data_IF_071617061187
#
_entry.id   IF_071617061187
#
_cell.length_a   1.000
_cell.length_b   1.000
_cell.length_c   1.000
_cell.angle_alpha   90.00
_cell.angle_beta   90.00
_cell.angle_gamma   90.00
#
_symmetry.space_group_name_H-M   'P 1'
#
loop_
_entity.id
_entity.type
_entity.pdbx_description
1 polymer ?
#
# COMPACT_ATOMS: atom_id res chain seq x y z
N UNK A 1 -1.20 -29.85 18.16
CA UNK A 1 -1.98 -28.96 17.13
C UNK A 1 -0.69 -28.38 16.67
N UNK A 2 -0.67 -28.87 15.60
CA UNK A 2 0.84 -28.32 14.61
C UNK A 2 0.38 -26.70 14.31
N UNK A 3 1.28 -25.89 14.63
CA UNK A 3 1.66 -24.84 14.00
C UNK A 3 1.16 -24.30 12.83
N UNK A 4 -0.04 -23.25 12.48
CA UNK A 4 -0.06 -22.97 11.32
C UNK A 4 1.28 -21.98 10.95
N UNK A 5 1.78 -22.57 9.98
CA UNK A 5 2.80 -21.61 9.37
C UNK A 5 1.80 -20.34 8.40
N UNK A 6 1.41 -19.45 9.33
CA UNK A 6 0.93 -18.04 8.58
C UNK A 6 1.67 -17.40 7.17
N UNK A 7 2.86 -18.22 7.13
CA UNK A 7 4.10 -17.84 6.16
C UNK A 7 3.13 -18.64 4.64
N UNK A 8 2.35 -19.06 4.75
CA UNK A 8 1.55 -19.68 3.39
C UNK A 8 0.79 -19.41 2.19
N UNK A 9 -0.11 -17.73 2.81
CA UNK A 9 -0.97 -17.12 2.42
C UNK A 9 -0.55 -15.42 1.76
N UNK A 10 0.22 -14.86 2.87
CA UNK A 10 0.57 -13.35 3.12
C UNK A 10 2.16 -12.80 2.45
N UNK A 11 2.45 -13.03 1.49
CA UNK A 11 4.26 -12.64 0.95
C UNK A 11 4.43 -11.60 1.34
N UNK A 12 3.79 -10.36 1.42
CA UNK A 12 4.33 -9.17 2.36
C UNK A 12 2.99 -8.65 2.91
N UNK A 13 3.50 -7.50 3.99
CA UNK A 13 2.51 -6.40 4.57
C UNK A 13 2.99 -5.28 4.72
N UNK A 14 3.13 -4.02 4.87
CA UNK A 14 3.24 -2.85 5.11
C UNK A 14 2.32 -1.98 5.80
N UNK A 15 2.29 -1.00 6.73
CA UNK A 15 1.71 -0.10 7.16
C UNK A 15 2.66 0.78 7.23
N UNK A 16 2.40 1.88 6.28
CA UNK A 16 3.08 3.04 6.17
C UNK A 16 2.60 4.57 6.56
N UNK A 17 3.23 5.19 8.02
CA UNK A 17 2.79 6.40 8.29
C UNK A 17 2.95 7.35 7.29
N UNK A 18 2.29 8.62 7.01
CA UNK A 18 3.19 9.69 6.30
C UNK A 18 2.77 10.80 6.97
N UNK A 19 3.72 11.60 6.69
CA UNK A 19 3.72 13.13 7.81
C UNK A 19 4.63 14.04 6.80
N UNK A 20 4.55 15.11 6.84
CA UNK A 20 4.96 16.33 6.01
C UNK A 20 5.27 15.75 4.71
N UNK A 21 4.33 14.91 3.91
CA UNK A 21 4.88 14.26 2.49
C UNK A 21 6.11 13.11 2.65
N UNK A 22 6.09 12.99 3.48
CA UNK A 22 7.62 11.59 4.00
C UNK A 22 6.61 10.67 4.31
N UNK A 23 6.69 9.49 3.45
CA UNK A 23 6.50 8.05 3.99
C UNK A 23 7.17 7.20 4.83
N UNK A 24 6.86 6.82 6.04
CA UNK A 24 7.71 6.25 6.66
C UNK A 24 7.18 4.69 7.10
N UNK A 25 7.96 3.42 6.74
CA UNK A 25 7.31 2.39 7.45
C UNK A 25 7.32 2.36 8.73
N UNK A 26 5.82 2.43 9.27
CA UNK A 26 5.62 1.77 10.40
C UNK A 26 6.15 0.85 11.46
N UNK A 27 5.62 -0.34 10.54
CA UNK A 27 5.32 -1.98 10.71
C UNK A 27 5.49 -2.85 9.63
N UNK A 28 6.07 -3.63 9.27
CA UNK A 28 6.27 -4.40 7.91
C UNK A 28 6.65 -5.82 8.16
N UNK A 29 6.35 -6.74 7.19
CA UNK A 29 6.37 -8.05 7.05
C UNK A 29 7.37 -7.99 5.12
N UNK A 30 8.69 -8.51 5.29
CA UNK A 30 8.91 -8.87 3.72
C UNK A 30 9.13 -7.60 2.69
N UNK A 31 9.25 -6.01 3.67
CA UNK A 31 8.96 -5.16 2.94
C UNK A 31 10.87 -4.50 2.78
N UNK A 32 11.18 -4.03 1.51
CA UNK A 32 12.96 -4.20 1.71
C UNK A 32 13.12 -2.27 1.74
N UNK A 33 12.02 -1.53 0.96
CA UNK A 33 12.31 -0.36 1.41
C UNK A 33 10.43 0.06 0.97
N UNK A 34 10.47 1.68 1.07
CA UNK A 34 9.04 2.19 0.59
C UNK A 34 10.05 3.39 0.00
N UNK A 35 9.01 3.85 -1.07
CA UNK A 35 9.06 4.96 -1.64
C UNK A 35 8.58 6.16 -2.33
N UNK A 36 8.13 7.23 -1.97
CA UNK A 36 7.51 8.18 -2.49
C UNK A 36 7.88 8.67 -3.75
N UNK A 37 7.27 8.80 -4.62
CA UNK A 37 7.80 8.47 -6.21
C UNK A 37 6.55 9.92 -6.42
N UNK A 38 5.64 10.38 -5.79
CA UNK A 38 5.08 12.13 -6.05
C UNK A 38 3.81 11.65 -5.15
N UNK A 39 3.08 13.44 -5.10
CA UNK A 39 2.03 12.87 -4.08
C UNK A 39 1.25 11.86 -4.30
N UNK A 40 0.82 11.38 -3.38
CA UNK A 40 -0.01 10.39 -3.41
C UNK A 40 0.23 9.10 -3.91
N UNK A 41 1.56 8.74 -4.01
CA UNK A 41 2.36 7.60 -4.74
C UNK A 41 3.19 7.05 -3.80
N UNK A 42 2.83 5.98 -3.36
CA UNK A 42 3.56 5.38 -2.67
C UNK A 42 4.23 3.71 -3.48
N UNK A 43 5.52 3.48 -4.05
CA UNK A 43 6.07 2.47 -3.99
C UNK A 43 6.99 1.64 -2.96
N UNK A 44 6.31 0.52 -2.99
CA UNK A 44 7.19 -0.58 -2.27
C UNK A 44 7.89 -1.48 -2.90
N UNK A 45 8.99 -1.58 -2.12
CA UNK A 45 9.90 -2.56 -2.97
C UNK A 45 9.75 -3.95 -1.53
N UNK A 46 9.05 -5.30 -2.30
CA UNK A 46 9.14 -6.37 -1.76
C UNK A 46 10.50 -7.30 -1.68
N UNK A 47 10.49 -8.19 -0.68
CA UNK A 47 11.71 -8.93 -0.74
C UNK A 47 11.38 -9.84 -1.90
N UNK A 48 11.90 -11.12 -1.75
CA UNK A 48 11.79 -12.39 -2.89
C UNK A 48 11.36 -13.23 -2.44
N UNK A 49 9.95 -12.79 -2.04
CA UNK A 49 8.42 -14.02 -1.54
C UNK A 49 7.98 -14.13 -2.88
N UNK A 50 7.73 -13.66 -4.15
CA UNK A 50 7.09 -13.68 -4.94
C UNK A 50 7.68 -13.59 -6.64
N UNK A 51 7.27 -15.14 -7.32
CA UNK A 51 8.40 -15.92 -8.09
C UNK A 51 7.99 -14.41 -9.52
N UNK A 52 6.61 -14.04 -9.58
CA UNK A 52 6.54 -13.24 -11.09
C UNK A 52 5.33 -12.22 -10.32
N UNK A 53 4.36 -11.47 -11.19
CA UNK A 53 3.69 -10.58 -10.95
C UNK A 53 1.90 -11.47 -10.72
N UNK A 54 2.01 -12.45 -10.51
CA UNK A 54 0.45 -13.07 -10.53
C UNK A 54 0.15 -13.19 -8.89
N UNK A 55 0.09 -11.93 -8.49
CA UNK A 55 -0.34 -12.55 -6.73
C UNK A 55 -1.50 -11.65 -6.45
N UNK A 56 -1.93 -11.52 -5.44
CA UNK A 56 -3.45 -10.74 -5.19
C UNK A 56 -2.30 -9.47 -4.44
N UNK A 57 -2.48 -8.20 -4.87
CA UNK A 57 -2.45 -7.54 -4.08
C UNK A 57 -4.11 -6.64 -3.74
N UNK A 58 -3.48 -6.18 -2.14
CA UNK A 58 -4.71 -5.42 -1.24
C UNK A 58 -4.37 -3.99 -1.09
N UNK A 59 -4.83 -3.15 -1.00
CA UNK A 59 -4.27 -1.94 -0.45
C UNK A 59 -5.56 -0.97 -0.12
N UNK A 60 -5.07 0.21 1.03
CA UNK A 60 -6.06 0.68 1.63
C UNK A 60 -5.10 2.28 2.11
N UNK A 61 -6.13 2.99 2.51
CA UNK A 61 -5.61 4.37 3.43
C UNK A 61 -6.41 4.65 3.92
N UNK A 62 -5.65 5.22 5.17
CA UNK A 62 -5.91 6.35 6.37
C UNK A 62 -6.87 7.71 6.34
N UNK A 63 -8.35 7.60 6.34
CA UNK A 63 -8.61 9.06 6.33
C UNK A 63 -7.95 9.63 6.95
N UNK A 64 -8.09 11.41 6.32
CA UNK A 64 -7.60 11.93 7.40
C UNK A 64 -8.06 12.42 8.93
N UNK A 65 -9.23 11.79 8.82
CA UNK A 65 -10.15 12.18 10.35
C UNK A 65 -10.84 10.62 10.86
N UNK A 66 -11.28 10.50 12.01
CA UNK A 66 -11.89 9.47 12.67
C UNK A 66 -13.25 9.56 12.14
N UNK A 67 -13.52 10.41 11.68
CA UNK A 67 -15.45 10.92 11.62
C UNK A 67 -15.23 11.12 9.54
N UNK A 68 -16.13 9.91 9.21
CA UNK A 68 -16.57 10.28 7.69
C UNK A 68 -16.84 11.29 6.98
N UNK A 69 -16.21 12.20 6.21
CA UNK A 69 -16.54 13.34 4.84
C UNK A 69 -15.79 13.34 3.68
N UNK A 70 -16.79 14.08 2.95
CA UNK A 70 -16.29 13.91 1.17
C UNK A 70 -14.51 14.40 1.43
N UNK A 71 -14.34 15.86 2.36
CA UNK A 71 -13.23 16.20 2.49
C UNK A 71 -12.12 15.33 3.43
N UNK A 72 -12.66 14.28 3.60
CA UNK A 72 -11.19 13.35 3.88
C UNK A 72 -11.30 12.00 4.14
N UNK A 73 -12.02 12.27 2.52
CA UNK A 73 -12.15 10.56 1.80
C UNK A 73 -10.57 10.43 1.05
N UNK A 74 -10.51 9.01 1.33
CA UNK A 74 -8.55 8.50 0.67
C UNK A 74 -9.31 7.47 -0.15
N UNK A 75 -8.88 7.63 -1.82
CA UNK A 75 -9.53 6.29 -2.42
C UNK A 75 -8.12 5.81 -2.72
N UNK A 76 -7.86 4.64 -2.31
CA UNK A 76 -6.12 3.76 -2.94
C UNK A 76 -7.02 3.47 -3.83
N UNK A 77 -6.14 3.19 -4.61
CA UNK A 77 -5.79 2.36 -6.36
C UNK A 77 -4.53 1.59 -6.11
N UNK A 78 -4.77 0.62 -6.83
CA UNK A 78 -3.47 -0.69 -7.45
C UNK A 78 -3.04 -0.15 -8.81
N UNK A 79 -1.57 1.04 -9.21
CA UNK A 79 -1.58 1.46 -10.11
C UNK A 79 -1.18 0.81 -11.48
N UNK A 80 -1.86 0.17 -12.27
CA UNK A 80 -1.79 -0.60 -13.13
C UNK A 80 -0.48 -0.90 -14.14
N UNK A 81 -0.06 -2.11 -14.31
CA UNK A 81 1.69 -2.36 -14.71
C UNK A 81 2.31 -2.27 -13.59
N UNK A 82 2.30 -1.49 -12.40
CA UNK A 82 3.26 -1.48 -11.43
C UNK A 82 3.50 -2.91 -10.50
N UNK A 83 2.38 -3.81 -10.71
CA UNK A 83 2.74 -5.06 -9.78
C UNK A 83 3.70 -5.95 -10.55
N UNK A 84 4.61 -6.36 -10.14
CA UNK A 84 6.22 -7.26 -9.90
C UNK A 84 6.47 -8.16 -8.98
N UNK A 85 7.09 -8.89 -9.50
CA UNK A 85 7.84 -10.27 -8.17
C UNK A 85 7.92 -9.43 -7.06
N UNK A 86 9.19 -8.55 -7.17
CA UNK A 86 9.69 -7.11 -6.40
C UNK A 86 8.84 -6.28 -6.13
N UNK A 87 8.12 -5.95 -6.30
CA UNK A 87 7.16 -4.54 -6.44
C UNK A 87 5.81 -3.88 -6.47
N UNK A 88 5.43 -3.25 -6.23
CA UNK A 88 4.21 -2.57 -6.23
C UNK A 88 3.82 -1.37 -5.85
N UNK A 89 2.99 -0.35 -6.84
CA UNK A 89 3.14 0.82 -6.42
C UNK A 89 1.54 1.35 -6.52
N UNK A 90 0.97 1.96 -5.49
CA UNK A 90 -0.55 2.67 -5.20
C UNK A 90 -0.37 3.63 -4.82
N UNK A 91 -1.68 4.39 -5.28
CA UNK A 91 -1.87 5.64 -5.73
C UNK A 91 -3.08 6.12 -4.61
N UNK A 92 -3.28 7.19 -3.99
CA UNK A 92 -4.71 7.73 -3.22
C UNK A 92 -4.90 9.29 -4.28
N UNK A 93 -6.36 9.27 -3.89
CA UNK A 93 -6.80 10.34 -4.36
C UNK A 93 -7.43 10.81 -3.52
N UNK A 94 -8.05 12.16 -3.38
CA UNK A 94 -9.36 12.52 -2.41
C UNK A 94 -10.22 12.29 -3.46
N UNK A 95 -11.66 13.15 -2.80
CA UNK A 95 -13.09 12.94 -3.65
C UNK A 95 -13.37 14.67 -3.27
N UNK A 96 -12.54 15.77 -3.12
CA UNK A 96 -12.87 17.04 -3.08
C UNK A 96 -13.13 17.72 -4.14
N UNK A 97 -12.70 17.28 -5.18
CA UNK A 97 -12.73 18.60 -6.64
C UNK A 97 -13.78 17.67 -7.29
N UNK A 98 -14.12 18.48 -8.20
CA UNK A 98 -14.57 18.55 -9.28
C UNK A 98 -13.81 17.03 -10.50
N UNK A 99 -12.57 17.01 -10.37
CA UNK A 99 -11.69 16.21 -10.22
C UNK A 99 -10.58 15.88 -9.27
N UNK A 100 -10.94 14.32 -9.18
CA UNK A 100 -10.30 13.99 -8.26
C UNK A 100 -8.91 14.49 -7.67
N UNK A 101 -8.27 14.72 -6.84
CA UNK A 101 -6.95 15.11 -6.73
C UNK A 101 -5.75 14.16 -6.44
N UNK A 102 -4.96 14.02 -6.58
CA UNK A 102 -3.60 12.76 -6.07
C UNK A 102 -3.48 13.91 -4.93
N UNK A 103 -3.28 12.64 -3.46
CA UNK A 103 -3.23 13.23 -2.48
C UNK A 103 -2.30 12.41 -1.06
N UNK A 104 -1.61 12.61 -0.62
CA UNK A 104 -0.71 11.48 0.61
C UNK A 104 -1.86 11.26 1.54
N UNK A 105 -2.30 10.24 2.12
CA UNK A 105 -2.79 9.74 2.79
C UNK A 105 -2.31 10.11 4.29
N UNK A 106 -2.95 9.73 5.20
CA UNK A 106 -2.36 9.68 6.55
C UNK A 106 -1.21 8.24 6.92
N UNK A 107 -2.08 7.62 6.41
CA UNK A 107 -0.91 5.91 6.20
C UNK A 107 -1.84 5.60 5.48
N UNK A 108 -0.69 4.67 4.75
CA UNK A 108 -1.19 3.15 3.69
C UNK A 108 -1.41 2.02 4.32
N UNK A 109 -2.04 1.12 4.10
CA UNK A 109 -1.78 -0.36 4.09
C UNK A 109 -1.74 -1.12 2.90
N UNK A 110 -0.70 -1.90 2.52
CA UNK A 110 -0.45 -3.32 1.76
C UNK A 110 -0.04 -4.08 2.02
N UNK A 111 -0.86 -4.95 1.41
CA UNK A 111 -0.39 -6.92 1.23
C UNK A 111 -0.75 -7.73 0.53
N UNK A 112 0.73 -8.13 -0.43
CA UNK A 112 -0.05 -9.23 -1.08
C UNK A 112 0.19 -10.59 -0.52
N UNK A 113 -1.17 -11.25 -1.34
CA UNK A 113 -1.15 -12.87 -1.05
C UNK A 113 -1.00 -13.93 -2.25
N UNK A 114 -0.85 -14.65 -2.47
CA UNK A 114 -0.75 -15.57 -3.13
C UNK A 114 1.48 -16.53 -2.80
N UNK A 115 1.17 -17.51 -3.86
CA UNK A 115 2.13 -18.51 -3.69
C UNK A 115 3.43 -18.26 -4.16
N UNK A 116 4.33 -18.42 -3.60
CA UNK A 116 5.77 -18.66 -3.96
C UNK A 116 6.52 -19.18 -4.97
#
# INVERSE_FOLDING_TARGET
>A
MGAFKSDDLCGFWTKCTVSAGVPTNAASFNVTSITDTGPGILTVTIGTDFASANWMCSCAAEMTATTYAVANARRANIRNGSQAAGSVAIDCTDNTATTNLAVDPAAWHVSGFGVQ
#
